data_IF_014365989322
#
_entry.id   IF_014365989322
#
_cell.length_a   1.000
_cell.length_b   1.000
_cell.length_c   1.000
_cell.angle_alpha   90.00
_cell.angle_beta   90.00
_cell.angle_gamma   90.00
#
_symmetry.space_group_name_H-M   'P 1'
#
loop_
_entity.id
_entity.type
_entity.pdbx_description
1 polymer ?
#
# COMPACT_ATOMS: atom_id res chain seq x y z
N UNK A 1 25.19 -6.61 -4.94
CA UNK A 1 23.58 -7.06 -3.92
C UNK A 1 23.04 -5.73 -3.66
N UNK A 2 21.41 -5.69 -3.52
CA UNK A 2 20.92 -4.78 -3.55
C UNK A 2 20.34 -4.40 -2.24
N UNK A 3 20.66 -3.25 -2.06
CA UNK A 3 19.90 -2.88 -0.55
C UNK A 3 18.47 -2.57 -0.29
N UNK A 4 17.89 -2.97 0.71
CA UNK A 4 16.74 -2.47 1.30
C UNK A 4 16.64 -1.84 2.51
N UNK A 5 15.92 -0.78 2.10
CA UNK A 5 15.69 0.48 2.71
C UNK A 5 14.23 0.94 3.36
N UNK A 6 14.33 0.93 4.80
CA UNK A 6 12.47 1.58 5.04
C UNK A 6 12.70 2.71 5.66
N UNK A 7 11.60 3.56 5.04
CA UNK A 7 11.38 4.72 5.89
C UNK A 7 10.04 4.54 6.54
N UNK A 8 9.96 5.16 7.85
CA UNK A 8 9.51 4.91 8.47
C UNK A 8 8.12 5.39 8.25
N UNK A 9 7.99 6.61 7.91
CA UNK A 9 6.80 7.85 7.88
C UNK A 9 7.02 8.67 6.42
N UNK A 10 5.81 8.68 5.71
CA UNK A 10 6.22 9.78 4.30
C UNK A 10 6.88 11.16 4.53
N UNK A 11 6.66 11.50 5.81
CA UNK A 11 7.25 12.85 6.13
C UNK A 11 8.91 12.80 5.64
N UNK A 12 9.74 11.43 5.96
CA UNK A 12 11.23 11.18 5.93
C UNK A 12 11.19 10.70 4.71
N UNK A 13 10.51 11.04 3.48
CA UNK A 13 10.26 10.32 1.84
C UNK A 13 11.42 11.67 1.68
N UNK A 14 12.78 11.54 0.67
CA UNK A 14 13.43 12.44 -0.12
C UNK A 14 12.50 12.10 -1.72
N UNK A 15 12.26 12.63 -2.42
CA UNK A 15 11.66 12.35 -3.59
C UNK A 15 12.99 12.35 -4.85
N UNK A 16 13.67 13.14 -4.90
CA UNK A 16 15.07 13.18 -5.51
C UNK A 16 15.98 11.86 -5.37
N UNK A 17 15.79 11.06 -4.11
CA UNK A 17 16.40 10.03 -4.09
C UNK A 17 15.81 8.69 -4.39
N UNK A 18 14.68 8.69 -4.40
CA UNK A 18 14.08 7.64 -5.20
C UNK A 18 13.78 6.86 -7.07
N UNK A 19 14.40 8.38 -7.62
CA UNK A 19 14.02 8.29 -8.74
C UNK A 19 14.91 6.99 -9.68
N UNK A 20 16.35 6.55 -8.55
CA UNK A 20 16.85 5.22 -9.05
C UNK A 20 16.31 4.01 -8.66
N UNK A 21 15.45 4.21 -7.85
CA UNK A 21 15.04 3.09 -6.93
C UNK A 21 13.49 2.47 -7.22
N UNK A 22 13.33 0.78 -7.30
CA UNK A 22 12.54 0.15 -7.02
C UNK A 22 11.83 0.91 -5.61
N UNK A 23 10.60 1.22 -5.22
CA UNK A 23 9.58 1.94 -4.33
C UNK A 23 8.65 0.58 -3.89
N UNK A 24 8.30 0.87 -2.76
CA UNK A 24 6.98 0.27 -2.37
C UNK A 24 6.61 0.90 -1.07
N UNK A 25 5.04 1.73 -1.31
CA UNK A 25 3.96 2.10 -0.52
C UNK A 25 2.99 1.25 -0.10
N UNK A 26 3.40 1.42 1.58
CA UNK A 26 2.75 0.66 2.28
C UNK A 26 1.82 1.46 3.53
N UNK A 27 0.76 1.49 3.23
CA UNK A 27 -0.27 1.83 4.36
C UNK A 27 -1.64 0.43 4.56
N UNK A 28 -1.13 -0.01 5.72
CA UNK A 28 -2.02 -1.08 5.90
C UNK A 28 -3.64 -0.79 6.62
N UNK A 29 -3.56 0.32 7.42
CA UNK A 29 -4.82 0.94 7.45
C UNK A 29 -5.22 2.03 7.40
N UNK A 30 -5.54 2.27 6.07
CA UNK A 30 -6.67 1.39 5.70
C UNK A 30 -5.83 2.01 3.88
N UNK A 31 -5.46 2.57 3.30
CA UNK A 31 -5.61 3.32 1.81
C UNK A 31 -4.49 2.03 0.80
N UNK A 32 -3.69 1.52 1.55
CA UNK A 32 -2.99 0.75 0.24
C UNK A 32 -4.05 -0.24 0.27
N UNK A 33 -4.25 -0.98 1.42
CA UNK A 33 -5.23 -2.39 1.53
C UNK A 33 -6.12 -2.36 0.75
N UNK A 34 -6.87 -1.05 0.62
CA UNK A 34 -8.03 -0.94 0.09
C UNK A 34 -8.07 -0.81 -1.66
N UNK A 35 -6.91 -0.38 -1.87
CA UNK A 35 -6.18 -0.09 -3.41
C UNK A 35 -5.94 -1.18 -3.88
N UNK A 36 -5.32 -2.24 -2.66
CA UNK A 36 -5.43 -3.60 -3.51
C UNK A 36 -6.58 -4.59 -3.86
N UNK A 37 -7.76 -4.25 -2.74
CA UNK A 37 -9.07 -5.37 -2.76
C UNK A 37 -9.40 -4.41 -4.15
N UNK A 38 -9.41 -3.28 -4.11
CA UNK A 38 -10.07 -2.67 -5.61
C UNK A 38 -10.35 -3.07 -6.77
N UNK A 39 -8.59 -3.56 -7.22
CA UNK A 39 -7.82 -4.35 -8.26
C UNK A 39 -8.24 -5.57 -8.29
N UNK A 40 -8.44 -6.56 -6.87
CA UNK A 40 -8.40 -7.68 -6.87
C UNK A 40 -9.88 -7.87 -7.75
N UNK A 41 -10.92 -7.16 -6.89
CA UNK A 41 -12.21 -6.93 -7.60
C UNK A 41 -12.22 -6.10 -8.90
N UNK A 42 -11.33 -6.18 -9.64
CA UNK A 42 -11.40 -5.38 -10.95
C UNK A 42 -11.92 -4.11 -11.21
N UNK A 43 -11.30 -3.36 -10.15
CA UNK A 43 -11.60 -1.35 -10.19
C UNK A 43 -10.47 -1.28 -11.03
N UNK A 44 -10.28 -0.96 -11.78
CA UNK A 44 -8.87 -0.56 -12.33
C UNK A 44 -9.27 0.42 -13.94
N UNK A 45 -8.56 1.81 -13.38
CA UNK A 45 -7.65 2.07 -13.29
C UNK A 45 -8.36 2.69 -11.27
N UNK A 46 -6.88 2.86 -10.89
CA UNK A 46 -7.66 3.07 -9.33
C UNK A 46 -6.45 4.72 -9.02
N UNK A 47 -6.99 5.81 -9.12
CA UNK A 47 -6.63 7.08 -8.73
C UNK A 47 -6.43 7.80 -7.50
N UNK A 48 -4.92 7.68 -7.10
CA UNK A 48 -5.14 7.80 -5.88
C UNK A 48 -4.67 9.66 -5.51
N UNK A 49 -5.16 10.35 -5.43
CA UNK A 49 -5.53 11.89 -5.32
C UNK A 49 -5.04 12.26 -3.82
N UNK A 50 -4.53 13.51 -3.40
CA UNK A 50 -4.15 14.31 -2.52
C UNK A 50 -5.25 14.28 -1.91
N UNK A 51 -6.47 14.83 -2.25
CA UNK A 51 -7.32 15.53 -1.70
C UNK A 51 -9.26 15.25 -1.81
N UNK A 52 -9.74 15.82 -1.46
CA UNK A 52 -11.40 15.53 -2.26
C UNK A 52 -11.76 17.16 -3.11
N UNK A 53 -10.77 17.78 -3.34
CA UNK A 53 -11.12 18.61 -4.57
C UNK A 53 -10.50 17.85 -5.70
N UNK A 54 -9.20 17.53 -5.71
CA UNK A 54 -8.91 16.73 -6.53
C UNK A 54 -9.42 15.68 -7.41
N UNK A 55 -10.14 14.64 -6.25
CA UNK A 55 -10.86 14.16 -6.36
C UNK A 55 -12.34 14.35 -7.47
N UNK A 56 -13.08 15.22 -7.03
CA UNK A 56 -13.99 15.75 -7.54
C UNK A 56 -14.05 16.39 -8.69
N UNK A 57 -12.32 17.05 -9.04
CA UNK A 57 -11.98 17.54 -9.95
C UNK A 57 -12.18 16.24 -11.16
N UNK A 58 -11.32 15.30 -10.85
CA UNK A 58 -11.08 14.42 -11.71
C UNK A 58 -12.17 13.18 -12.04
N UNK A 59 -13.20 13.13 -11.05
CA UNK A 59 -14.41 12.46 -10.96
C UNK A 59 -15.65 12.98 -12.27
N UNK A 60 -15.89 14.75 -12.22
CA UNK A 60 -16.03 15.42 -13.45
C UNK A 60 -15.88 14.94 -14.77
N UNK A 61 -14.41 14.26 -14.94
CA UNK A 61 -13.28 13.92 -16.14
C UNK A 61 -13.94 12.51 -16.77
N UNK A 62 -14.18 11.50 -15.80
CA UNK A 62 -14.58 10.02 -15.59
C UNK A 62 -15.81 10.16 -16.50
N UNK A 63 -15.97 9.74 -17.92
CA UNK A 63 -17.27 9.33 -18.57
C UNK A 63 -17.55 8.04 -17.62
N UNK A 64 -16.88 7.19 -17.42
CA UNK A 64 -17.39 5.75 -16.55
C UNK A 64 -18.08 5.91 -15.62
N UNK A 65 -18.50 5.35 -14.79
CA UNK A 65 -19.39 5.20 -13.26
C UNK A 65 -17.70 4.65 -12.77
N UNK A 66 -17.51 5.67 -11.49
CA UNK A 66 -16.48 4.76 -10.50
C UNK A 66 -16.71 5.05 -9.30
N UNK A 67 -15.87 4.45 -8.33
CA UNK A 67 -16.05 5.11 -7.14
C UNK A 67 -15.45 5.79 -6.92
N UNK A 68 -15.97 6.69 -5.83
CA UNK A 68 -15.43 7.58 -5.16
C UNK A 68 -15.30 7.88 -3.25
N UNK A 69 -13.91 7.13 -2.95
CA UNK A 69 -13.39 6.94 -1.83
C UNK A 69 -12.45 8.31 -0.99
N UNK A 70 -13.18 8.42 0.08
CA UNK A 70 -12.36 9.38 0.81
C UNK A 70 -12.07 9.46 2.13
N UNK A 71 -11.37 9.68 2.68
CA UNK A 71 -10.98 10.06 4.54
C UNK A 71 -10.26 11.31 4.54
N UNK A 72 -10.59 11.97 6.32
CA UNK A 72 -9.68 12.78 6.28
C UNK A 72 -9.24 12.53 8.02
N UNK A 73 -7.98 12.21 8.47
CA UNK A 73 -7.88 12.15 9.47
C UNK A 73 -8.48 11.06 10.47
N UNK A 74 -8.94 10.26 9.63
CA UNK A 74 -10.00 9.03 10.04
C UNK A 74 -11.67 9.09 9.75
N UNK A 75 -12.07 10.60 9.62
CA UNK A 75 -13.34 11.13 8.96
C UNK A 75 -13.55 10.93 7.46
N UNK A 76 -14.71 9.34 7.37
CA UNK A 76 -15.33 9.82 5.99
C UNK A 76 -15.88 11.40 5.21
N UNK A 77 -15.39 11.42 4.46
CA UNK A 77 -15.35 12.67 3.38
C UNK A 77 -16.83 12.86 3.27
N UNK A 78 -17.67 14.43 3.11
CA UNK A 78 -18.90 13.65 2.48
C UNK A 78 -18.82 13.88 0.92
N UNK A 79 -20.03 13.11 0.63
CA UNK A 79 -20.29 12.15 -0.71
C UNK A 79 -19.21 11.48 -1.30
N UNK A 80 -18.31 10.71 -0.29
CA UNK A 80 -17.58 9.57 -0.60
C UNK A 80 -17.97 8.38 0.41
N UNK A 81 -17.50 7.34 -0.41
CA UNK A 81 -17.41 6.18 0.76
C UNK A 81 -15.94 6.25 1.34
N UNK A 82 -16.53 5.53 2.34
CA UNK A 82 -15.30 5.86 3.29
C UNK A 82 -14.06 4.04 2.22
N UNK A 83 -12.91 4.58 2.63
CA UNK A 83 -12.08 3.66 1.90
C UNK A 83 -12.13 2.29 2.89
N UNK A 84 -13.16 1.63 3.30
CA UNK A 84 -12.81 0.51 3.65
C UNK A 84 -12.91 -0.83 2.79
N UNK A 85 -12.34 -1.46 3.11
CA UNK A 85 -11.84 -2.89 2.27
C UNK A 85 -13.26 -4.10 2.62
N UNK A 86 -13.63 -3.94 3.59
CA UNK A 86 -14.73 -4.66 4.04
C UNK A 86 -15.64 -4.47 3.41
N UNK A 87 -16.49 -2.80 3.01
CA UNK A 87 -17.31 -2.53 2.00
C UNK A 87 -17.26 -3.32 0.73
N UNK A 88 -16.36 -3.75 -0.28
CA UNK A 88 -15.80 -3.92 -0.84
C UNK A 88 -16.60 -5.61 -1.26
N UNK A 89 -16.51 -6.32 -0.38
CA UNK A 89 -16.71 -7.82 -0.79
C UNK A 89 -17.52 -8.13 -1.55
N UNK A 90 -18.74 -7.13 -1.25
CA UNK A 90 -20.16 -7.17 -1.94
C UNK A 90 -20.55 -5.98 -2.78
N UNK A 91 -19.92 -5.09 -3.35
CA UNK A 91 -19.85 -4.60 -4.08
C UNK A 91 -19.69 -4.72 -5.89
N UNK A 92 -20.65 -3.84 -6.64
CA UNK A 92 -20.62 -4.55 -7.86
C UNK A 92 -18.93 -4.87 -8.85
N UNK A 93 -18.67 -5.95 -9.32
CA UNK A 93 -17.73 -5.53 -10.44
C UNK A 93 -18.02 -4.86 -11.31
N UNK A 94 -16.94 -3.87 -11.41
CA UNK A 94 -16.49 -3.06 -13.14
C UNK A 94 -16.40 -1.15 -12.28
N UNK A 95 -15.61 -1.04 -12.19
CA UNK A 95 -14.81 0.44 -12.61
C UNK A 95 -13.98 1.16 -11.68
N UNK A 96 -13.52 2.11 -12.41
CA UNK A 96 -12.41 2.52 -12.06
C UNK A 96 -12.79 3.10 -10.38
N UNK A 97 -11.52 3.71 -9.68
CA UNK A 97 -11.49 4.17 -8.25
C UNK A 97 -11.06 5.16 -8.24
N UNK A 98 -11.18 6.44 -7.52
CA UNK A 98 -10.65 7.15 -7.04
C UNK A 98 -10.51 7.80 -5.85
N UNK A 99 -9.49 7.37 -5.29
CA UNK A 99 -9.41 7.31 -3.52
C UNK A 99 -8.62 8.42 -3.18
N UNK A 100 -9.07 9.29 -2.23
CA UNK A 100 -7.70 10.07 -1.20
C UNK A 100 -8.24 9.47 0.10
N UNK A 101 -7.00 9.61 0.92
CA UNK A 101 -6.71 9.44 2.47
C UNK A 101 -5.47 10.40 3.20
N UNK A 102 -5.90 10.56 4.37
CA UNK A 102 -4.81 11.05 5.01
C UNK A 102 -3.23 10.87 4.87
N UNK A 103 -2.87 9.83 4.63
CA UNK A 103 -1.65 9.58 4.51
C UNK A 103 -1.40 8.45 3.45
N UNK A 104 -1.79 7.70 2.64
CA UNK A 104 -1.26 6.58 1.99
C UNK A 104 -1.51 6.96 1.01
N UNK A 105 -2.23 8.12 -0.09
CA UNK A 105 -2.41 8.54 -1.45
C UNK A 105 -1.55 9.41 -1.40
N UNK A 106 -0.68 10.14 0.10
CA UNK A 106 0.66 11.34 0.07
C UNK A 106 1.44 10.83 -0.21
N UNK A 107 1.90 9.49 0.09
CA UNK A 107 3.07 8.20 0.18
C UNK A 107 3.15 8.34 -1.15
N UNK A 108 2.25 7.59 -1.90
CA UNK A 108 2.00 7.41 -3.05
C UNK A 108 2.69 8.47 -3.86
N UNK A 109 2.04 9.70 -3.81
CA UNK A 109 2.43 11.14 -4.62
C UNK A 109 3.79 11.52 -4.09
N UNK A 110 4.50 11.06 -3.19
CA UNK A 110 5.80 11.62 -2.69
C UNK A 110 6.67 10.27 -3.26
N UNK A 111 6.00 9.06 -4.00
CA UNK A 111 6.90 8.19 -3.98
C UNK A 111 7.16 7.88 -5.49
N UNK A 112 5.95 8.83 -6.66
CA UNK A 112 5.96 8.39 -7.86
C UNK A 112 6.86 8.89 -9.13
N UNK A 113 8.26 9.35 -8.72
CA UNK A 113 9.11 9.67 -9.15
C UNK A 113 10.30 8.46 -8.90
N UNK A 114 10.03 7.34 -8.24
CA UNK A 114 10.89 6.35 -8.03
C UNK A 114 10.78 5.68 -9.78
N UNK A 115 11.68 5.02 -10.22
CA UNK A 115 11.86 3.77 -11.38
C UNK A 115 10.90 3.32 -11.32
N UNK A 116 10.67 2.50 -10.40
CA UNK A 116 9.52 1.50 -10.26
C UNK A 116 8.66 1.79 -8.78
N UNK A 117 7.29 1.78 -8.67
CA UNK A 117 6.81 2.12 -7.69
C UNK A 117 5.35 0.87 -7.69
N UNK A 118 5.54 0.40 -6.11
CA UNK A 118 4.84 -1.05 -6.06
C UNK A 118 3.81 -0.07 -4.91
N UNK A 119 2.44 -0.72 -5.07
CA UNK A 119 1.68 -0.37 -3.46
C UNK A 119 1.40 -2.12 -3.18
N UNK A 120 1.55 -1.32 -1.87
CA UNK A 120 2.31 -3.09 -0.82
C UNK A 120 1.48 -2.85 0.40
N UNK A 121 0.79 -3.98 1.39
CA UNK A 121 0.01 -4.18 2.02
C UNK A 121 0.53 -5.49 3.01
N UNK A 122 -0.19 -5.75 3.94
CA UNK A 122 0.36 -7.16 4.40
C UNK A 122 -0.96 -8.31 3.94
N UNK A 123 -1.90 -8.14 3.03
CA UNK A 123 -2.52 -8.93 2.15
C UNK A 123 -1.79 -9.22 1.08
N UNK A 124 -1.02 -8.45 0.45
CA UNK A 124 -0.16 -8.88 -1.30
C UNK A 124 1.31 -9.04 -0.70
N UNK A 125 2.03 -8.66 0.57
CA UNK A 125 3.20 -8.48 0.48
C UNK A 125 4.42 -9.27 -0.05
N UNK A 126 3.91 -11.06 -0.17
CA UNK A 126 4.97 -11.78 -0.57
C UNK A 126 4.32 -11.93 -1.68
N UNK A 127 3.90 -11.51 -2.95
CA UNK A 127 4.23 -11.12 -4.03
C UNK A 127 4.32 -10.09 -4.63
N UNK A 128 4.38 -8.81 -4.01
CA UNK A 128 5.36 -7.47 -4.58
C UNK A 128 6.63 -8.03 -4.09
N UNK A 129 7.23 -9.13 -3.18
CA UNK A 129 8.29 -9.09 -2.91
C UNK A 129 8.93 -10.08 -3.65
N UNK A 130 7.78 -11.30 -3.86
CA UNK A 130 8.16 -11.95 -5.26
C UNK A 130 8.86 -10.99 -6.62
N UNK A 131 8.06 -10.03 -7.13
CA UNK A 131 7.82 -9.51 -8.20
C UNK A 131 8.91 -8.59 -8.23
N UNK A 132 9.69 -7.62 -7.25
CA UNK A 132 10.45 -7.05 -7.16
C UNK A 132 12.32 -7.94 -7.32
N UNK A 133 11.84 -9.06 -6.74
CA UNK A 133 12.88 -10.25 -6.34
C UNK A 133 13.44 -10.39 -8.44
N UNK A 134 12.21 -10.70 -9.02
CA UNK A 134 11.96 -10.90 -10.44
C UNK A 134 12.59 -10.06 -11.50
N UNK A 135 13.10 -8.65 -10.95
CA UNK A 135 13.17 -7.73 -11.48
C UNK A 135 14.87 -7.63 -11.92
N UNK A 136 15.62 -7.83 -10.93
CA UNK A 136 17.10 -8.10 -10.93
C UNK A 136 17.59 -6.57 -11.43
N UNK A 137 17.52 -6.02 -11.47
CA UNK A 137 18.23 -5.11 -12.22
C UNK A 137 18.94 -3.67 -11.41
N UNK A 138 19.11 -4.07 -10.40
CA UNK A 138 20.34 -3.64 -9.41
C UNK A 138 19.42 -2.72 -8.45
N UNK A 139 18.53 -2.09 -8.75
CA UNK A 139 18.51 -0.88 -8.02
C UNK A 139 18.39 -1.37 -6.63
N UNK A 140 18.63 -0.04 -5.81
CA UNK A 140 18.20 -0.12 -4.21
C UNK A 140 16.58 -0.41 -4.07
N UNK A 141 15.94 -0.88 -3.02
CA UNK A 141 15.05 -1.12 -2.66
C UNK A 141 14.13 -0.10 -1.50
N UNK A 142 13.08 0.84 -1.66
CA UNK A 142 12.93 1.56 -0.91
C UNK A 142 11.45 1.25 -0.47
N UNK A 143 11.24 0.68 1.01
CA UNK A 143 9.55 0.35 1.37
C UNK A 143 9.47 1.16 2.42
N UNK A 144 8.46 2.21 1.81
CA UNK A 144 7.84 3.15 2.14
C UNK A 144 6.29 3.90 3.35
N UNK A 145 6.74 3.10 4.49
CA UNK A 145 5.61 3.26 5.32
C UNK A 145 5.12 4.99 5.40
N UNK A 146 3.53 4.86 5.22
CA UNK A 146 2.84 6.37 5.13
C UNK A 146 2.59 6.65 6.52
N UNK A 147 2.74 6.11 7.60
CA UNK A 147 2.54 6.61 8.72
C UNK A 147 1.42 7.25 9.19
N UNK A 148 1.22 7.80 10.51
CA UNK A 148 0.05 8.37 11.05
C UNK A 148 -0.11 9.97 11.29
N UNK A 149 -0.72 10.62 10.78
CA UNK A 149 -0.35 11.96 10.64
C UNK A 149 0.88 12.52 11.41
N UNK A 150 1.99 12.23 10.46
CA UNK A 150 3.44 12.78 10.91
C UNK A 150 3.98 12.49 11.95
N UNK A 151 3.50 10.82 12.41
CA UNK A 151 3.95 9.81 13.29
C UNK A 151 4.27 8.56 13.02
N UNK A 152 4.79 7.65 13.12
CA UNK A 152 5.28 6.34 13.07
C UNK A 152 4.06 5.50 12.78
N UNK A 153 4.03 4.61 12.25
CA UNK A 153 2.79 3.59 12.02
C UNK A 153 2.93 1.89 12.29
N UNK A 154 2.96 1.54 13.41
CA UNK A 154 3.49 0.04 13.72
C UNK A 154 3.16 -0.80 12.61
N UNK A 155 1.53 -0.68 12.21
CA UNK A 155 1.47 -1.78 11.57
C UNK A 155 1.95 -1.56 9.63
N UNK A 156 1.90 -0.40 9.31
CA UNK A 156 3.05 0.03 8.68
C UNK A 156 4.59 -0.33 8.07
N UNK A 157 4.77 -0.18 9.40
CA UNK A 157 5.89 -0.66 9.48
C UNK A 157 6.42 -2.94 9.65
N UNK A 158 5.29 -3.16 10.09
CA UNK A 158 5.25 -4.69 10.03
C UNK A 158 5.09 -4.88 8.69
N UNK A 159 4.63 -4.04 8.24
CA UNK A 159 4.14 -4.37 6.66
C UNK A 159 5.57 -4.68 5.50
N UNK A 160 5.93 -3.25 6.14
CA UNK A 160 7.47 -3.51 5.10
C UNK A 160 8.16 -4.65 5.97
N UNK A 161 8.10 -4.94 7.38
CA UNK A 161 9.06 -6.09 8.05
C UNK A 161 8.71 -7.37 7.04
N UNK A 162 7.48 -7.68 6.85
CA UNK A 162 6.75 -8.82 5.34
C UNK A 162 7.98 -8.40 4.31
N UNK A 163 7.98 -7.38 3.24
CA UNK A 163 8.32 -7.56 2.12
C UNK A 163 10.06 -7.75 2.58
N UNK A 164 10.80 -7.25 3.36
CA UNK A 164 11.89 -7.27 3.66
C UNK A 164 12.24 -8.59 4.13
N UNK A 165 11.72 -9.27 5.14
CA UNK A 165 11.44 -11.16 5.03
C UNK A 165 11.52 -11.94 3.96
N UNK A 166 10.28 -11.42 3.03
CA UNK A 166 10.42 -12.28 1.91
C UNK A 166 11.41 -12.17 0.83
N UNK A 167 12.01 -11.16 0.82
CA UNK A 167 12.99 -10.61 -0.08
C UNK A 167 14.26 -11.22 0.41
N UNK A 168 14.64 -11.06 1.40
CA UNK A 168 15.86 -11.36 2.71
C UNK A 168 15.92 -13.14 2.63
N UNK A 169 14.84 -13.94 2.54
CA UNK A 169 15.25 -15.62 2.75
C UNK A 169 15.19 -15.68 0.77
N UNK A 170 14.82 -14.89 -0.30
CA UNK A 170 15.43 -15.74 -1.53
C UNK A 170 16.66 -14.79 -1.76
N UNK A 171 17.94 -14.27 -0.67
CA UNK A 171 19.15 -13.93 -0.93
C UNK A 171 19.16 -12.66 -1.69
N UNK A 172 20.62 -12.48 -1.79
CA UNK A 172 20.96 -11.43 -2.57
C UNK A 172 21.13 -10.06 -2.20
N UNK A 173 19.91 -9.42 -1.13
CA UNK A 173 19.56 -8.40 -0.12
C UNK A 173 20.59 -8.03 0.70
N UNK A 174 20.94 -6.95 1.01
CA UNK A 174 21.46 -6.40 2.53
C UNK A 174 20.60 -5.21 2.74
N UNK A 175 20.56 -5.18 4.23
CA UNK A 175 19.63 -4.66 5.10
C UNK A 175 20.01 -3.17 5.43
N UNK A 176 19.23 -2.40 5.40
CA UNK A 176 19.58 -1.30 6.43
C UNK A 176 19.23 -1.41 7.79
N UNK A 177 19.76 -1.00 8.52
CA UNK A 177 19.18 -1.14 10.52
C UNK A 177 17.60 -0.79 10.44
N UNK A 178 17.03 -0.02 9.69
CA UNK A 178 15.76 0.14 9.75
C UNK A 178 14.77 -0.84 9.11
N UNK A 179 15.77 -2.31 8.08
CA UNK A 179 15.02 -3.17 7.34
C UNK A 179 14.95 -4.28 8.64
N UNK A 180 16.30 -4.36 9.09
CA UNK A 180 16.81 -5.24 9.90
C UNK A 180 15.48 -5.41 11.17
N UNK A 181 15.22 -4.23 11.93
CA UNK A 181 14.36 -3.95 12.94
C UNK A 181 12.72 -4.61 12.38
N UNK A 182 11.93 -3.92 11.41
CA UNK A 182 11.10 -3.99 10.37
C UNK A 182 11.06 -5.58 10.11
N UNK A 183 12.09 -6.35 9.89
CA UNK A 183 11.67 -8.02 9.76
C UNK A 183 11.55 -8.55 10.86
N UNK A 184 12.74 -7.96 11.92
CA UNK A 184 11.96 -8.70 13.36
C UNK A 184 10.62 -8.33 13.75
N UNK A 185 10.50 -7.01 13.50
CA UNK A 185 9.26 -6.99 14.25
C UNK A 185 7.72 -7.59 13.77
N UNK A 186 8.15 -7.56 12.23
CA UNK A 186 7.44 -8.75 11.54
C UNK A 186 7.03 -9.67 11.97
N UNK A 187 8.04 -10.72 11.90
CA UNK A 187 8.58 -11.80 12.96
C UNK A 187 7.78 -12.46 13.75
N UNK A 188 7.85 -11.19 14.86
CA UNK A 188 7.25 -11.12 16.04
C UNK A 188 5.98 -11.12 15.82
N UNK A 189 5.03 -10.49 14.77
CA UNK A 189 3.92 -10.38 15.13
C UNK A 189 3.07 -11.22 14.40
N UNK A 190 3.56 -12.20 13.48
CA UNK A 190 3.41 -12.95 12.82
C UNK A 190 3.52 -14.34 13.79
N UNK A 191 4.30 -14.36 14.87
CA UNK A 191 3.94 -15.40 15.32
C UNK A 191 2.83 -15.39 16.51
N UNK A 192 2.81 -14.03 16.46
CA UNK A 192 1.72 -13.82 18.01
C UNK A 192 -0.06 -13.59 16.78
N UNK A 193 0.23 -14.16 15.23
CA UNK A 193 -1.49 -13.49 14.61
C UNK A 193 -1.46 -12.48 14.25
N UNK A 194 -0.81 -11.36 14.66
CA UNK A 194 -1.06 -9.76 14.27
C UNK A 194 -1.55 -8.81 15.24
N UNK A 195 -1.81 -9.92 16.61
CA UNK A 195 -3.04 -9.32 17.65
C UNK A 195 -2.47 -8.00 17.88
N UNK A 196 -1.43 -7.45 18.19
CA UNK A 196 -1.09 -6.32 18.62
C UNK A 196 -1.55 -5.05 17.83
N UNK A 197 -1.40 -5.55 16.32
CA UNK A 197 -1.97 -4.44 15.79
C UNK A 197 -3.74 -4.22 16.05
N UNK A 198 -4.92 -4.90 16.31
CA UNK A 198 -5.70 -4.27 16.83
C UNK A 198 -5.62 -3.03 17.70
N UNK A 199 -5.04 -3.16 18.75
CA UNK A 199 -4.49 -2.05 19.62
C UNK A 199 -3.79 -1.00 19.01
N UNK A 200 -3.59 -0.65 18.16
CA UNK A 200 -2.45 0.64 17.25
C UNK A 200 -3.60 1.67 17.54
N UNK A 201 -2.55 3.08 17.35
CA UNK A 201 -2.96 3.80 17.23
C UNK A 201 -4.21 4.03 16.16
N UNK A 202 -3.94 3.65 14.71
CA UNK A 202 -4.79 3.56 13.64
C UNK A 202 -6.22 2.30 13.87
N UNK A 203 -5.76 1.65 14.26
CA UNK A 203 -7.08 0.27 14.59
C UNK A 203 -8.14 1.26 15.91
N UNK A 204 -7.33 1.84 16.75
CA UNK A 204 -8.51 2.56 17.88
C UNK A 204 -9.20 3.57 17.14
N UNK A 205 -8.62 4.51 16.19
CA UNK A 205 -9.23 5.49 15.44
C UNK A 205 -9.89 4.95 14.54
N UNK A 206 -9.84 3.84 13.39
CA UNK A 206 -11.26 3.33 13.17
C UNK A 206 -12.07 2.65 14.08
N UNK A 207 -11.91 2.23 14.55
CA UNK A 207 -12.96 2.18 15.93
C UNK A 207 -13.58 3.31 16.55
N UNK A 208 -13.04 4.12 16.46
CA UNK A 208 -13.81 5.62 16.71
C UNK A 208 -14.18 5.70 15.84
N UNK A 209 -14.51 5.85 14.56
CA UNK A 209 -15.27 6.20 13.51
C UNK A 209 -16.36 5.12 12.98
N UNK A 210 -16.30 4.20 13.93
CA UNK A 210 -17.52 3.10 13.80
C UNK A 210 -17.36 2.20 12.68
N UNK A 211 -15.41 1.76 12.18
CA UNK A 211 -15.15 0.44 11.30
C UNK A 211 -14.54 -0.22 12.01
N UNK A 212 -14.43 -0.48 13.48
CA UNK A 212 -14.12 -1.80 14.16
C UNK A 212 -13.41 -2.68 13.39
N UNK A 213 -14.35 -3.93 12.44
CA UNK A 213 -13.87 -4.83 11.69
C UNK A 213 -12.73 -4.60 10.54
N UNK A 214 -12.45 -2.97 10.28
CA UNK A 214 -11.52 -3.19 9.25
C UNK A 214 -10.12 -3.07 8.88
N UNK A 215 -9.50 -3.22 10.21
CA UNK A 215 -8.47 -3.56 10.88
C UNK A 215 -8.41 -5.08 11.00
N UNK A 216 -8.92 -6.09 11.76
CA UNK A 216 -9.59 -7.26 11.50
C UNK A 216 -9.67 -7.66 10.35
N UNK A 217 -10.04 -7.29 9.29
CA UNK A 217 -10.72 -7.88 8.18
C UNK A 217 -9.52 -7.89 7.56
N UNK A 218 -8.47 -6.63 7.20
CA UNK A 218 -7.15 -7.00 6.52
C UNK A 218 -5.88 -7.84 7.21
N UNK A 219 -6.07 -8.04 8.63
CA UNK A 219 -5.43 -9.02 9.30
C UNK A 219 -5.43 -10.49 8.94
N UNK A 220 -7.12 -10.58 8.93
CA UNK A 220 -7.60 -12.21 8.40
C UNK A 220 -7.11 -12.49 6.70
N UNK A 221 -6.82 -11.46 5.71
CA UNK A 221 -6.50 -11.56 4.54
C UNK A 221 -5.10 -11.93 4.64
N UNK A 222 -4.19 -11.85 5.22
CA UNK A 222 -2.24 -11.27 5.22
C UNK A 222 -2.20 -12.89 4.36
N UNK A 223 -1.24 -12.20 3.24
CA UNK A 223 -0.76 -13.30 1.97
C UNK A 223 -2.03 -13.64 1.12
N UNK A 224 -3.51 -13.39 1.18
CA UNK A 224 -4.69 -13.87 0.54
C UNK A 224 -4.55 -13.54 -0.83
N UNK A 225 -4.13 -12.22 -0.70
CA UNK A 225 -4.51 -11.21 -2.58
C UNK A 225 -2.93 -11.74 -3.35
N UNK A 226 -3.17 -12.18 -4.38
CA UNK A 226 -2.38 -12.03 -5.76
C UNK A 226 -1.98 -10.96 -6.13
N UNK A 227 -2.85 -9.72 -6.21
CA UNK A 227 -2.36 -8.49 -6.98
C UNK A 227 -1.21 -8.23 -6.68
N UNK A 228 -0.65 -7.71 -7.78
CA UNK A 228 0.90 -6.68 -7.71
C UNK A 228 0.30 -5.90 -8.53
N UNK A 229 -0.16 -4.24 -7.46
CA UNK A 229 -0.45 -2.86 -7.93
C UNK A 229 0.71 -2.24 -8.42
N UNK A 230 0.83 -1.62 -9.48
CA UNK A 230 2.03 -0.89 -10.36
C UNK A 230 1.54 0.69 -10.31
N UNK A 231 2.35 1.62 -10.09
CA UNK A 231 1.82 3.04 -10.35
C UNK A 231 2.21 3.54 -11.70
N UNK A 232 1.31 3.53 -12.60
CA UNK A 232 1.96 3.73 -14.04
C UNK A 232 1.16 5.08 -14.56
N UNK A 233 2.25 6.21 -15.52
CA UNK A 233 1.23 7.10 -15.89
C UNK A 233 0.06 7.63 -14.91
N UNK A 234 0.49 7.93 -13.48
CA UNK A 234 -0.57 8.86 -12.96
C UNK A 234 -1.50 7.86 -12.12
N UNK A 235 -1.79 6.66 -12.70
CA UNK A 235 -2.54 5.67 -12.17
C UNK A 235 -2.14 4.38 -11.64
N UNK A 236 -2.71 3.50 -11.03
CA UNK A 236 -2.64 2.66 -10.22
C UNK A 236 -3.06 1.13 -10.82
N UNK A 237 -2.27 0.20 -11.37
CA UNK A 237 -3.00 -0.86 -12.42
C UNK A 237 -2.37 -2.02 -11.52
N UNK A 238 -3.40 -3.36 -11.85
CA UNK A 238 -2.25 -4.28 -12.19
C UNK A 238 -1.33 -4.28 -13.15
N UNK A 239 -0.36 -5.05 -12.40
CA UNK A 239 0.88 -5.65 -13.24
C UNK A 239 0.44 -6.29 -13.72
N UNK A 240 0.88 -6.33 -15.84
CA UNK A 240 -0.23 -7.24 -16.37
C UNK A 240 1.95 -8.30 -16.71
N UNK A 241 1.51 -9.31 -16.74
CA UNK A 241 2.62 -10.22 -16.78
C UNK A 241 3.17 -10.46 -18.09
N UNK A 242 4.38 -9.64 -18.38
CA UNK A 242 5.26 -9.83 -19.18
C UNK A 242 5.35 -10.70 -20.21
N UNK A 243 4.52 -11.52 -21.32
CA UNK A 243 4.18 -12.52 -22.14
C UNK A 243 5.91 -12.08 -22.49
N UNK A 244 7.22 -12.97 -22.07
CA UNK A 244 8.42 -12.93 -22.76
C UNK A 244 8.37 -14.14 -23.71
N UNK A 245 8.03 -13.40 -25.01
CA UNK A 245 7.89 -14.17 -25.98
C UNK A 245 9.30 -15.16 -26.02
N UNK A 246 9.48 -16.29 -25.87
CA UNK A 246 10.80 -16.76 -26.34
C UNK A 246 11.28 -16.64 -27.76
N UNK A 247 11.88 -16.12 -27.94
CA UNK A 247 12.63 -16.50 -29.41
C UNK A 247 13.39 -17.44 -28.98
#
# INVERSE_FOLDING_TARGET
>A
MRKIHVITQKEAVREERLAGCTAAVIDVFLATSTIIFLLDRNYEPVHAVLGSEQALELSKLQEAEHLLLGESKGEGLKGFDYPDPCALEHSPERQAAIICSTNGTIAIEKAKNAKRLYISSLVNGHRVAERIHQEQDGSSIVLVCSGNDDRFSMEDFIGAGQLVEHLHNRGGYELSDAAKLAQKAYRNSHAESFNELLDSETANLLKRFNFPEAAEFVIRHHEKLDVVPVYEDGMIVKERKQVRNAE
#
